data_IF_635111074777
#
_entry.id   IF_635111074777
#
_cell.length_a   1.000
_cell.length_b   1.000
_cell.length_c   1.000
_cell.angle_alpha   90.00
_cell.angle_beta   90.00
_cell.angle_gamma   90.00
#
_symmetry.space_group_name_H-M   'P 1'
#
loop_
_entity.id
_entity.type
_entity.pdbx_description
1 polymer ?
#
# COMPACT_ATOMS: atom_id res chain seq x y z
N UNK A 1 -12.86 -51.81 30.63
CA UNK A 1 -13.69 -51.04 30.31
C UNK A 1 -12.62 -49.72 28.92
N UNK A 2 -12.42 -50.52 28.28
CA UNK A 2 -12.06 -49.78 26.90
C UNK A 2 -12.27 -48.45 26.54
N UNK A 3 -10.92 -47.99 26.39
CA UNK A 3 -10.72 -46.44 25.86
C UNK A 3 -10.90 -46.77 24.22
N UNK A 4 -12.39 -45.99 23.70
CA UNK A 4 -12.56 -46.21 22.16
C UNK A 4 -11.93 -44.90 21.73
N UNK A 5 -10.82 -45.19 20.80
CA UNK A 5 -10.12 -44.56 19.95
C UNK A 5 -10.93 -43.83 19.24
N UNK A 6 -10.78 -42.50 19.41
CA UNK A 6 -11.41 -40.95 18.58
C UNK A 6 -10.32 -40.86 17.80
N UNK A 7 -10.75 -41.85 16.07
CA UNK A 7 -10.21 -41.50 15.33
C UNK A 7 -10.33 -39.68 14.77
N UNK A 8 -9.28 -39.11 14.61
CA UNK A 8 -9.43 -37.82 13.56
C UNK A 8 -9.73 -37.86 12.43
N UNK A 9 -10.23 -37.73 12.01
CA UNK A 9 -10.86 -37.26 10.43
C UNK A 9 -9.55 -36.67 9.82
N UNK A 10 -8.49 -37.20 8.91
CA UNK A 10 -7.40 -36.70 8.19
C UNK A 10 -8.35 -35.95 6.89
N UNK A 11 -8.61 -34.96 7.43
CA UNK A 11 -9.44 -33.95 6.35
C UNK A 11 -8.26 -33.63 5.19
N UNK A 12 -8.67 -34.12 3.72
CA UNK A 12 -8.31 -33.92 2.53
C UNK A 12 -7.74 -32.27 2.49
N UNK A 13 -6.44 -32.13 2.37
CA UNK A 13 -6.95 -30.46 1.75
C UNK A 13 -7.33 -30.41 0.85
N UNK A 14 -8.04 -29.19 0.71
CA UNK A 14 -8.84 -28.70 -0.71
C UNK A 14 -7.96 -28.52 -1.74
N UNK A 15 -8.08 -28.66 -2.65
CA UNK A 15 -7.84 -28.32 -4.09
C UNK A 15 -7.36 -26.79 -4.10
N UNK A 16 -6.16 -26.24 -4.51
CA UNK A 16 -5.67 -24.74 -4.33
C UNK A 16 -6.42 -24.85 -5.61
N UNK A 17 -7.33 -23.94 -6.05
CA UNK A 17 -8.19 -23.28 -7.01
C UNK A 17 -7.24 -22.24 -7.26
N UNK A 18 -6.17 -22.61 -8.06
CA UNK A 18 -4.97 -21.30 -9.16
C UNK A 18 -5.86 -19.58 -9.56
N UNK A 19 -7.00 -19.84 -9.41
CA UNK A 19 -7.15 -18.43 -10.32
C UNK A 19 -7.81 -17.73 -9.40
N UNK A 20 -8.07 -17.90 -8.10
CA UNK A 20 -8.96 -17.26 -7.19
C UNK A 20 -8.05 -16.14 -6.56
N UNK A 21 -8.22 -14.52 -6.91
CA UNK A 21 -7.64 -13.27 -5.99
C UNK A 21 -7.61 -13.64 -4.76
N UNK A 22 -6.03 -13.52 -4.02
CA UNK A 22 -5.82 -13.63 -2.68
C UNK A 22 -6.90 -12.84 -1.85
N UNK A 23 -7.19 -11.39 -2.28
CA UNK A 23 -8.62 -10.77 -2.22
C UNK A 23 -9.25 -10.22 -2.50
N UNK A 24 -10.54 -10.31 -2.22
CA UNK A 24 -11.92 -10.15 -3.04
C UNK A 24 -12.86 -9.20 -2.05
N UNK A 25 -12.85 -8.38 -2.18
CA UNK A 25 -13.78 -7.11 -1.73
C UNK A 25 -15.03 -6.82 -2.40
N UNK A 26 -16.37 -6.94 -2.11
CA UNK A 26 -17.21 -5.94 -2.99
C UNK A 26 -18.00 -5.55 -1.89
N UNK A 27 -18.31 -4.11 -1.95
CA UNK A 27 -19.20 -3.35 -1.81
C UNK A 27 -19.56 -3.30 -0.21
N UNK A 28 -17.80 -3.24 0.03
CA UNK A 28 -17.73 -3.30 1.45
C UNK A 28 -18.20 -2.32 2.58
N UNK A 29 -19.41 -2.54 3.35
CA UNK A 29 -19.39 -1.40 4.48
C UNK A 29 -19.19 -2.35 5.79
N UNK A 30 -18.94 -0.69 6.89
CA UNK A 30 -18.98 -0.66 8.30
C UNK A 30 -18.94 0.60 9.03
N UNK A 31 -19.88 0.07 10.17
CA UNK A 31 -20.75 1.79 10.54
C UNK A 31 -19.73 1.32 12.41
N UNK A 32 -19.35 2.16 12.83
CA UNK A 32 -19.34 2.63 14.62
C UNK A 32 -19.95 3.51 14.63
N UNK A 33 -21.33 2.86 15.52
CA UNK A 33 -21.84 3.92 15.98
C UNK A 33 -22.60 4.68 14.38
N UNK A 34 -22.86 6.18 14.80
CA UNK A 34 -23.08 6.79 13.79
C UNK A 34 -21.91 7.17 12.71
N UNK A 35 -20.44 6.67 12.81
CA UNK A 35 -19.31 6.86 11.77
C UNK A 35 -19.32 5.72 11.31
N UNK A 36 -19.59 5.98 9.54
CA UNK A 36 -19.73 5.47 8.44
C UNK A 36 -18.51 5.10 7.81
N UNK A 37 -17.24 4.42 8.19
CA UNK A 37 -15.78 3.51 8.07
C UNK A 37 -15.56 3.22 7.27
N UNK A 38 -16.28 2.47 6.35
CA UNK A 38 -16.62 2.07 4.83
C UNK A 38 -18.22 2.19 4.48
N UNK A 39 -17.97 2.47 3.06
CA UNK A 39 -19.34 2.66 2.40
C UNK A 39 -19.54 2.16 1.00
N UNK A 40 -19.38 0.75 0.91
CA UNK A 40 -19.14 0.27 -0.48
C UNK A 40 -17.47 0.05 -1.17
N UNK A 41 -16.56 -0.13 -0.24
CA UNK A 41 -15.05 -0.61 -0.48
C UNK A 41 -15.35 -1.61 -1.50
N UNK A 42 -14.44 -1.49 -2.84
CA UNK A 42 -14.34 -2.46 -3.85
C UNK A 42 -12.45 -2.43 -3.84
N UNK A 43 -12.25 -4.09 -3.34
CA UNK A 43 -10.55 -4.47 -3.76
C UNK A 43 -10.50 -5.50 -3.75
N UNK A 44 -9.74 -5.94 -5.13
CA UNK A 44 -9.04 -7.25 -5.28
C UNK A 44 -7.46 -6.97 -6.14
N UNK A 45 -7.17 -7.73 -5.17
CA UNK A 45 -5.53 -8.08 -5.38
C UNK A 45 -5.06 -9.40 -6.52
N UNK A 46 -3.83 -9.22 -7.09
CA UNK A 46 -3.83 -10.42 -7.76
C UNK A 46 -2.57 -11.65 -6.79
N UNK A 47 -2.64 -12.82 -7.40
CA UNK A 47 -1.66 -13.28 -6.55
C UNK A 47 -0.26 -12.82 -7.17
N UNK A 48 1.29 -12.70 -6.29
CA UNK A 48 2.20 -12.38 -6.56
C UNK A 48 2.20 -11.42 -6.43
N UNK A 49 1.31 -10.35 -6.30
CA UNK A 49 1.79 -8.85 -6.60
C UNK A 49 1.80 -8.13 -5.58
N UNK A 50 2.66 -6.84 -5.50
CA UNK A 50 2.40 -6.17 -3.91
C UNK A 50 1.94 -4.67 -4.24
N UNK A 51 0.65 -4.51 -4.14
CA UNK A 51 -0.01 -4.12 -4.29
C UNK A 51 -0.83 -2.82 -2.72
N UNK A 52 -0.57 -1.74 -3.18
CA UNK A 52 -0.83 -0.48 -2.52
C UNK A 52 -1.62 0.22 -2.15
N UNK A 53 -1.83 0.10 -0.86
CA UNK A 53 -3.51 0.37 -0.85
C UNK A 53 -3.44 1.71 0.19
N UNK A 54 -3.94 2.92 -0.68
CA UNK A 54 -3.70 4.29 0.01
C UNK A 54 -4.87 5.36 0.01
N UNK A 55 -4.39 6.09 1.03
CA UNK A 55 -5.51 6.90 1.19
C UNK A 55 -5.15 8.27 2.66
N UNK A 56 -5.67 8.87 3.21
CA UNK A 56 -5.59 9.92 4.32
C UNK A 56 -5.67 8.94 5.78
N UNK A 57 -5.41 9.42 6.61
CA UNK A 57 -5.50 9.02 7.78
C UNK A 57 -7.58 8.76 8.22
N UNK A 58 -8.01 7.65 8.45
CA UNK A 58 -9.50 7.30 8.52
C UNK A 58 -10.31 7.46 7.34
N UNK A 59 -9.58 7.17 6.45
CA UNK A 59 -10.25 6.71 4.92
C UNK A 59 -10.59 4.90 4.88
N UNK A 60 -10.15 4.61 5.75
CA UNK A 60 -11.03 2.95 5.91
C UNK A 60 -9.66 2.25 5.95
N UNK A 61 -8.57 2.18 6.24
CA UNK A 61 -7.20 1.40 5.41
C UNK A 61 -7.28 0.25 6.51
N UNK A 62 -7.11 0.85 8.17
CA UNK A 62 -6.87 0.08 8.75
C UNK A 62 -8.50 -0.80 9.26
N UNK A 63 -9.35 -0.35 9.17
CA UNK A 63 -10.54 -0.86 9.05
C UNK A 63 -10.89 -2.11 8.03
N UNK A 64 -10.68 -2.04 6.98
CA UNK A 64 -10.42 -3.06 6.20
C UNK A 64 -9.67 -3.98 6.11
N UNK A 65 -8.18 -4.01 6.49
CA UNK A 65 -7.43 -4.64 7.33
C UNK A 65 -8.05 -5.58 8.45
N UNK A 66 -8.55 -4.56 9.48
CA UNK A 66 -9.40 -5.38 10.26
C UNK A 66 -9.94 -6.62 9.88
N UNK A 67 -11.31 -6.39 8.98
CA UNK A 67 -12.27 -7.16 8.43
C UNK A 67 -11.42 -8.44 7.71
N UNK A 68 -10.30 -8.44 7.06
CA UNK A 68 -9.33 -8.94 6.37
C UNK A 68 -8.77 -10.10 7.93
N UNK A 69 -8.71 -9.63 8.70
CA UNK A 69 -8.47 -10.29 9.74
C UNK A 69 -9.03 -10.83 10.67
N UNK A 70 -10.31 -10.83 10.36
CA UNK A 70 -11.78 -11.14 11.03
C UNK A 70 -11.76 -10.93 12.61
N UNK A 71 -11.20 -9.53 12.59
CA UNK A 71 -11.21 -8.77 14.20
C UNK A 71 -12.11 -7.96 14.23
N UNK A 72 -12.59 -7.45 13.10
CA UNK A 72 -14.18 -6.90 12.93
C UNK A 72 -14.80 -7.52 11.80
N UNK A 73 -16.11 -7.80 12.15
CA UNK A 73 -17.27 -7.98 10.87
C UNK A 73 -17.72 -7.03 10.39
N UNK A 74 -18.00 -6.82 8.98
CA UNK A 74 -18.69 -6.27 8.05
C UNK A 74 -19.97 -6.00 8.47
N UNK A 75 -20.83 -4.79 8.36
CA UNK A 75 -22.22 -4.58 8.25
C UNK A 75 -22.78 -5.18 6.99
N UNK A 76 -22.23 -4.87 5.74
CA UNK A 76 -22.43 -5.53 4.48
C UNK A 76 -21.58 -5.66 3.67
N UNK A 77 -21.54 -5.95 2.28
CA UNK A 77 -20.46 -6.27 1.09
C UNK A 77 -20.34 -7.91 1.44
N UNK A 78 -19.39 -7.90 0.48
CA UNK A 78 -18.67 -9.66 1.10
C UNK A 78 -17.15 -9.38 1.55
N UNK A 79 -16.52 -9.89 1.78
CA UNK A 79 -14.83 -9.93 2.00
C UNK A 79 -14.28 -11.51 1.31
N UNK A 80 -13.31 -11.48 0.78
CA UNK A 80 -12.72 -13.03 0.92
C UNK A 80 -10.99 -12.86 0.73
N UNK A 81 -10.47 -14.02 1.54
CA UNK A 81 -9.24 -13.85 2.12
C UNK A 81 -8.97 -14.99 1.37
N UNK A 82 -7.97 -15.37 0.44
CA UNK A 82 -7.20 -16.89 0.03
C UNK A 82 -8.73 -17.83 -0.25
N UNK A 83 -9.41 -17.07 -0.79
CA UNK A 83 -10.24 -17.65 -1.09
C UNK A 83 -11.54 -17.84 0.06
N UNK A 84 -11.63 -18.11 1.08
CA UNK A 84 -12.10 -17.93 2.29
C UNK A 84 -12.71 -16.70 2.87
N UNK A 85 -13.93 -16.91 3.89
CA UNK A 85 -14.34 -15.85 4.78
C UNK A 85 -13.48 -15.44 6.07
N UNK A 86 -13.11 -14.40 5.75
CA UNK A 86 -12.19 -13.56 7.15
C UNK A 86 -12.55 -14.27 8.39
N UNK A 87 -14.13 -14.18 8.46
CA UNK A 87 -14.76 -13.89 9.75
C UNK A 87 -14.63 -15.84 10.37
N UNK A 88 -15.16 -16.25 9.03
CA UNK A 88 -15.77 -17.73 9.67
C UNK A 88 -14.57 -18.94 9.50
N UNK A 89 -13.62 -18.34 8.46
CA UNK A 89 -12.31 -19.38 8.67
C UNK A 89 -11.32 -18.56 8.99
N UNK A 90 -11.45 -17.60 9.74
CA UNK A 90 -10.28 -16.90 10.39
C UNK A 90 -8.76 -18.28 11.02
N UNK A 91 -9.30 -18.95 11.70
CA UNK A 91 -7.93 -19.30 12.33
C UNK A 91 -7.18 -20.40 10.91
N UNK A 92 -7.75 -20.99 10.29
CA UNK A 92 -6.98 -21.52 8.86
C UNK A 92 -6.30 -20.34 8.41
N UNK A 93 -6.82 -19.24 7.91
CA UNK A 93 -6.45 -18.09 7.17
C UNK A 93 -4.91 -17.54 7.81
N UNK A 94 -5.40 -17.59 9.18
CA UNK A 94 -4.62 -16.75 9.99
C UNK A 94 -2.80 -17.50 9.94
N UNK A 95 -2.89 -19.07 9.58
CA UNK A 95 -1.82 -19.73 9.46
C UNK A 95 -1.21 -19.54 8.03
N UNK A 96 -1.59 -18.82 7.31
CA UNK A 96 -1.39 -18.64 5.36
C UNK A 96 -0.95 -17.24 5.60
N UNK A 97 -1.08 -16.14 6.78
CA UNK A 97 -0.98 -14.93 6.88
C UNK A 97 -0.08 -14.55 7.38
N UNK A 98 0.63 -12.96 6.89
CA UNK A 98 1.55 -12.23 8.23
C UNK A 98 0.93 -11.07 8.34
N UNK A 99 1.09 -10.56 9.91
CA UNK A 99 0.11 -9.23 9.28
C UNK A 99 1.24 -8.29 10.50
N UNK A 100 1.59 -7.52 10.23
CA UNK A 100 2.36 -6.61 10.48
C UNK A 100 1.49 -4.72 10.91
N UNK A 101 1.18 -4.81 12.13
CA UNK A 101 0.69 -3.16 12.63
C UNK A 101 1.35 -2.48 11.98
N UNK A 102 0.63 -1.12 12.01
CA UNK A 102 0.95 0.37 12.03
C UNK A 102 1.72 0.78 13.23
N UNK A 103 0.93 0.25 14.82
CA UNK A 103 1.54 0.45 16.00
C UNK A 103 1.57 -0.72 16.67
N UNK A 104 2.53 -1.26 16.59
CA UNK A 104 2.93 -2.67 17.70
C UNK A 104 3.11 -2.69 18.47
N UNK A 105 2.29 -3.03 19.45
CA UNK A 105 2.42 -3.46 20.59
C UNK A 105 2.65 -5.04 21.03
N UNK A 106 4.20 -5.33 21.81
CA UNK A 106 4.58 -6.20 22.35
C UNK A 106 4.17 -6.82 23.72
N UNK A 107 4.25 -7.88 23.65
CA UNK A 107 4.46 -8.43 25.47
C UNK A 107 5.57 -7.76 26.01
N UNK A 108 5.41 -6.69 27.12
CA UNK A 108 6.20 -6.34 28.22
C UNK A 108 7.68 -7.08 28.42
N UNK A 109 7.27 -8.42 29.32
CA UNK A 109 7.87 -9.06 29.71
C UNK A 109 8.83 -10.00 28.48
N UNK A 110 8.27 -10.07 27.41
CA UNK A 110 9.32 -11.25 26.57
C UNK A 110 10.05 -10.77 25.85
N UNK A 111 11.31 -10.76 25.40
CA UNK A 111 12.59 -10.56 24.61
C UNK A 111 11.77 -9.79 22.80
N UNK A 112 12.77 -9.76 22.36
CA UNK A 112 12.39 -9.36 20.81
C UNK A 112 12.47 -10.48 20.16
N UNK A 113 13.59 -11.61 20.00
CA UNK A 113 13.31 -13.32 19.79
C UNK A 113 12.52 -13.84 20.70
N UNK A 114 12.04 -13.98 21.83
CA UNK A 114 11.07 -14.80 22.44
C UNK A 114 9.69 -14.04 21.23
N UNK A 115 9.38 -13.30 21.39
CA UNK A 115 8.23 -12.84 20.63
C UNK A 115 8.19 -13.05 19.03
N UNK A 116 9.19 -12.92 18.02
CA UNK A 116 9.50 -13.42 17.28
C UNK A 116 9.10 -14.88 17.02
N UNK A 117 9.54 -15.83 17.61
CA UNK A 117 9.47 -17.65 18.14
C UNK A 117 8.18 -17.60 18.79
N UNK A 118 7.42 -17.36 19.36
CA UNK A 118 5.70 -16.87 19.88
C UNK A 118 5.09 -16.90 18.85
N UNK A 119 5.10 -15.46 17.83
CA UNK A 119 4.46 -15.13 16.87
C UNK A 119 4.62 -16.77 15.38
N UNK A 120 6.08 -16.93 15.51
CA UNK A 120 5.97 -18.05 14.38
C UNK A 120 5.15 -19.24 14.78
N UNK A 121 5.37 -19.72 16.09
CA UNK A 121 4.43 -20.91 16.62
C UNK A 121 3.02 -20.62 16.14
N UNK A 122 2.65 -19.75 16.33
CA UNK A 122 0.91 -19.18 16.22
C UNK A 122 0.58 -19.50 14.49
N UNK A 123 1.62 -19.29 13.88
CA UNK A 123 1.77 -19.35 12.49
C UNK A 123 2.21 -20.45 11.86
N UNK A 124 2.38 -21.84 12.47
CA UNK A 124 2.72 -23.11 11.80
C UNK A 124 4.40 -23.24 11.65
N UNK A 125 5.00 -22.52 12.02
CA UNK A 125 6.41 -21.98 12.11
C UNK A 125 7.32 -20.80 11.27
N UNK A 126 8.71 -21.31 11.07
CA UNK A 126 9.48 -20.08 11.15
C UNK A 126 10.54 -20.84 10.11
N UNK A 127 11.44 -20.26 9.04
CA UNK A 127 12.78 -20.45 8.59
C UNK A 127 13.24 -19.22 9.73
N UNK A 128 14.58 -20.79 10.10
CA UNK A 128 15.25 -20.46 11.15
C UNK A 128 17.12 -19.58 10.63
N UNK A 129 16.55 -19.82 9.55
CA UNK A 129 18.04 -19.21 8.81
C UNK A 129 17.67 -17.93 8.44
N UNK A 130 16.52 -18.01 7.58
CA UNK A 130 15.89 -16.57 7.30
C UNK A 130 15.80 -15.42 8.24
N UNK A 131 15.55 -16.26 9.86
CA UNK A 131 15.01 -15.71 11.08
C UNK A 131 16.30 -14.97 11.58
N UNK A 132 17.09 -15.36 11.47
CA UNK A 132 18.60 -15.04 11.80
C UNK A 132 19.30 -14.05 11.25
N UNK A 133 19.13 -14.50 9.86
CA UNK A 133 19.61 -13.26 8.73
C UNK A 133 18.73 -11.84 9.05
N UNK A 134 17.66 -11.92 9.08
CA UNK A 134 16.76 -10.69 9.21
C UNK A 134 17.06 -9.76 10.59
N UNK A 135 17.00 -10.72 11.64
CA UNK A 135 17.96 -10.10 12.93
C UNK A 135 19.22 -9.20 12.70
N UNK A 136 20.14 -9.77 11.92
CA UNK A 136 21.48 -9.28 11.22
C UNK A 136 20.88 -7.80 10.53
N UNK A 137 20.03 -8.33 9.47
CA UNK A 137 19.62 -6.88 8.54
C UNK A 137 19.00 -5.86 9.17
N UNK A 138 17.96 -6.11 10.50
CA UNK A 138 17.78 -5.19 11.00
C UNK A 138 18.26 -4.16 11.99
N UNK A 139 19.52 -5.05 12.10
CA UNK A 139 20.57 -4.85 13.63
C UNK A 139 19.45 -4.64 14.66
N UNK A 140 18.62 -5.71 14.75
CA UNK A 140 17.83 -5.89 16.28
C UNK A 140 18.48 -6.89 16.83
N UNK A 141 18.48 -6.66 18.39
CA UNK A 141 19.19 -7.32 20.00
C UNK A 141 17.99 -7.73 20.29
N UNK A 142 17.67 -9.40 19.93
CA UNK A 142 16.84 -9.99 20.00
C UNK A 142 16.49 -10.38 21.60
N UNK A 143 17.83 -9.59 22.45
CA UNK A 143 17.58 -10.05 24.06
C UNK A 143 17.02 -9.40 24.79
N UNK A 144 17.63 -8.18 24.39
CA UNK A 144 16.36 -6.96 25.01
C UNK A 144 14.88 -7.34 25.54
N UNK A 145 14.40 -7.35 26.54
CA UNK A 145 12.56 -7.23 26.78
C UNK A 145 12.16 -6.04 25.86
N UNK A 146 10.70 -6.71 25.33
CA UNK A 146 10.18 -5.73 24.86
C UNK A 146 9.77 -4.04 25.39
N UNK A 147 9.37 -4.12 26.46
CA UNK A 147 9.26 -2.89 27.48
C UNK A 147 10.37 -1.97 27.13
N UNK A 148 11.83 -2.27 26.68
CA UNK A 148 12.89 -1.10 26.37
C UNK A 148 13.25 -0.91 25.14
N UNK A 149 12.64 -1.65 24.04
CA UNK A 149 12.51 -0.91 22.29
C UNK A 149 11.35 0.07 22.18
N UNK A 150 12.37 0.65 21.65
CA UNK A 150 11.39 2.05 20.63
C UNK A 150 10.80 1.92 19.90
N UNK A 151 9.64 2.76 19.41
CA UNK A 151 9.21 2.17 18.23
C UNK A 151 9.38 1.52 16.94
N UNK A 152 10.81 2.48 16.67
CA UNK A 152 11.14 1.45 15.40
C UNK A 152 11.63 0.21 15.77
N UNK A 153 12.61 -0.44 17.40
CA UNK A 153 12.59 -1.07 17.30
C UNK A 153 11.46 -2.61 17.81
N UNK A 154 10.63 -2.27 18.18
CA UNK A 154 8.87 -3.05 17.90
C UNK A 154 8.95 -3.29 17.04
N UNK A 155 8.53 -2.48 15.63
CA UNK A 155 8.40 -2.24 14.42
C UNK A 155 9.62 -3.49 13.71
N UNK A 156 10.71 -3.58 14.17
CA UNK A 156 11.18 -4.29 13.33
C UNK A 156 10.93 -5.80 14.12
N UNK A 157 10.52 -6.45 14.93
CA UNK A 157 10.33 -7.01 15.54
C UNK A 157 9.09 -8.03 14.86
N UNK A 158 8.16 -7.27 14.51
CA UNK A 158 6.97 -7.12 13.98
C UNK A 158 7.57 -7.69 12.30
N UNK A 159 8.31 -6.90 11.60
CA UNK A 159 8.59 -7.26 9.97
C UNK A 159 9.41 -8.36 10.00
N UNK A 160 10.36 -8.89 11.08
CA UNK A 160 11.04 -10.20 11.09
C UNK A 160 10.22 -11.30 11.16
N UNK A 161 9.44 -10.95 12.17
CA UNK A 161 8.47 -12.05 12.56
C UNK A 161 7.26 -12.43 10.82
N UNK A 162 7.06 -11.55 10.46
CA UNK A 162 6.48 -11.17 8.92
C UNK A 162 7.41 -11.89 8.34
N UNK A 163 8.27 -11.45 8.00
CA UNK A 163 9.28 -11.82 6.77
C UNK A 163 9.70 -13.16 6.88
N UNK A 164 10.23 -13.85 7.85
CA UNK A 164 10.80 -14.93 8.26
C UNK A 164 9.57 -16.36 8.28
N UNK A 165 8.23 -15.81 8.02
CA UNK A 165 7.68 -16.50 7.81
C UNK A 165 7.12 -17.41 6.59
N UNK A 166 6.36 -18.63 6.19
CA UNK A 166 6.46 -18.93 5.28
C UNK A 166 4.70 -18.28 4.77
N UNK A 167 4.24 -16.92 5.15
CA UNK A 167 2.68 -16.67 4.46
C UNK A 167 2.98 -16.57 3.25
N UNK A 168 1.58 -17.00 2.84
CA UNK A 168 1.13 -16.82 1.31
C UNK A 168 0.36 -15.36 1.11
N UNK A 169 0.22 -14.83 2.25
CA UNK A 169 -0.25 -13.22 1.85
C UNK A 169 0.92 -12.20 3.13
N UNK A 170 0.94 -11.31 2.77
CA UNK A 170 0.91 -10.29 3.90
C UNK A 170 0.53 -9.26 3.70
N UNK A 171 -0.03 -9.14 5.06
CA UNK A 171 -1.17 -7.39 5.13
C UNK A 171 -0.02 -6.73 6.49
N UNK A 172 0.32 -5.90 5.41
CA UNK A 172 1.72 -4.53 6.47
C UNK A 172 0.73 -3.29 6.29
N UNK A 173 0.45 -2.99 7.56
CA UNK A 173 -0.23 -1.57 8.03
C UNK A 173 0.75 -0.70 8.31
N UNK A 174 0.98 0.36 7.44
CA UNK A 174 1.97 1.48 8.11
C UNK A 174 3.40 0.80 8.50
N UNK A 175 4.09 -0.54 7.46
CA UNK A 175 5.17 -1.09 8.00
C UNK A 175 6.21 0.06 8.03
N UNK A 176 6.93 1.29 7.38
CA UNK A 176 8.06 1.74 7.59
C UNK A 176 7.83 2.86 8.64
N UNK A 177 6.74 2.69 9.00
CA UNK A 177 6.50 3.90 10.74
C UNK A 177 7.41 3.86 11.61
N UNK A 178 8.39 4.53 11.78
CA UNK A 178 9.22 4.49 12.61
C UNK A 178 10.45 3.62 12.15
N UNK A 179 10.81 3.62 11.24
CA UNK A 179 12.28 3.13 11.07
C UNK A 179 13.12 4.05 10.28
N UNK A 180 14.77 4.50 10.35
CA UNK A 180 14.95 5.30 10.16
C UNK A 180 15.22 4.51 8.48
N UNK A 181 15.78 5.82 7.78
CA UNK A 181 16.57 5.62 6.14
C UNK A 181 16.93 4.07 5.20
N UNK A 182 18.04 4.01 6.89
CA UNK A 182 18.58 2.44 6.13
C UNK A 182 17.92 1.30 6.29
N UNK A 183 16.67 1.15 7.80
CA UNK A 183 16.08 -0.17 7.89
C UNK A 183 14.86 0.14 6.89
N UNK A 184 14.55 1.13 6.30
CA UNK A 184 13.38 1.74 5.11
C UNK A 184 14.20 0.84 3.75
N UNK A 185 15.06 0.79 3.44
CA UNK A 185 15.96 0.18 2.36
C UNK A 185 15.97 -1.22 2.77
N UNK A 186 16.22 -1.79 3.85
CA UNK A 186 16.05 -3.21 4.23
C UNK A 186 14.60 -3.76 4.42
N UNK A 187 13.68 -3.08 4.73
CA UNK A 187 12.16 -2.94 4.49
C UNK A 187 11.70 -3.57 3.11
N UNK A 188 12.36 -2.12 1.92
CA UNK A 188 12.08 -2.45 0.71
C UNK A 188 12.56 -3.77 0.18
N UNK A 189 14.08 -4.34 0.13
CA UNK A 189 14.47 -5.36 0.01
C UNK A 189 13.22 -6.42 0.32
N UNK A 190 13.47 -6.80 2.01
CA UNK A 190 12.22 -7.84 2.25
C UNK A 190 11.20 -8.09 1.66
N UNK A 191 10.64 -6.71 1.18
CA UNK A 191 9.19 -6.96 0.43
C UNK A 191 9.33 -7.58 -0.79
N UNK A 192 10.89 -7.20 -1.85
CA UNK A 192 10.66 -7.60 -2.76
C UNK A 192 11.04 -9.24 -2.98
N UNK A 193 11.66 -9.35 -2.05
CA UNK A 193 12.23 -11.02 -1.53
C UNK A 193 11.19 -11.96 -1.23
N UNK A 194 10.07 -10.56 -0.91
CA UNK A 194 8.97 -11.89 -0.35
C UNK A 194 7.74 -12.17 -1.78
N UNK A 195 7.59 -11.12 -2.56
CA UNK A 195 7.08 -11.14 -3.85
C UNK A 195 8.26 -12.10 -4.28
N UNK A 196 9.46 -12.23 -4.81
CA UNK A 196 10.37 -13.10 -5.65
C UNK A 196 9.81 -14.62 -5.40
N UNK A 197 9.69 -14.59 -4.12
CA UNK A 197 9.15 -16.18 -2.86
C UNK A 197 7.76 -16.58 -3.22
N UNK A 198 6.76 -15.63 -4.22
CA UNK A 198 5.39 -15.72 -4.50
C UNK A 198 4.34 -15.34 -4.11
N UNK A 199 4.77 -14.69 -2.41
CA UNK A 199 3.60 -13.89 -1.64
C UNK A 199 3.06 -12.97 -2.28
N UNK A 200 2.15 -12.78 -1.74
CA UNK A 200 1.25 -11.64 -2.37
C UNK A 200 1.60 -10.63 -1.20
N UNK A 201 1.13 -9.26 -1.24
CA UNK A 201 1.55 -8.11 -0.65
C UNK A 201 0.31 -6.90 -0.39
N UNK A 202 -0.24 -6.59 0.84
CA UNK A 202 -1.32 -5.71 0.69
C UNK A 202 -0.56 -4.92 1.61
N UNK A 203 0.08 -3.79 0.99
CA UNK A 203 1.16 -2.49 1.67
C UNK A 203 0.16 -1.26 1.57
N UNK A 204 -0.40 -1.11 3.05
CA UNK A 204 -1.46 0.35 3.40
C UNK A 204 -0.33 1.48 3.99
N UNK A 205 -0.40 2.66 3.24
CA UNK A 205 0.69 3.95 3.45
C UNK A 205 -0.11 4.66 3.02
N UNK A 206 0.33 5.85 3.98
CA UNK A 206 0.06 7.19 3.45
C UNK A 206 1.59 8.13 3.01
N UNK A 207 2.61 7.13 2.19
CA UNK A 207 3.61 7.68 1.88
C UNK A 207 3.66 7.32 0.25
N UNK A 208 3.31 7.90 -0.78
CA UNK A 208 3.08 8.08 -2.45
C UNK A 208 4.31 6.86 -2.42
N UNK A 209 5.44 7.90 -2.37
CA UNK A 209 7.17 7.72 -2.82
C UNK A 209 7.62 6.23 -2.20
N UNK A 210 7.10 5.58 -1.09
CA UNK A 210 7.51 4.08 -0.90
C UNK A 210 6.61 3.32 -1.42
N UNK A 211 5.26 3.79 -1.91
CA UNK A 211 4.10 2.82 -2.85
C UNK A 211 4.73 2.60 -4.17
N UNK A 212 5.10 3.74 -4.44
CA UNK A 212 5.92 3.86 -5.97
C UNK A 212 6.95 2.91 -5.99
N UNK A 213 7.94 2.93 -5.14
CA UNK A 213 8.83 2.18 -5.08
C UNK A 213 8.75 0.84 -5.00
N UNK A 214 7.47 0.08 -4.51
CA UNK A 214 7.22 -0.87 -3.94
C UNK A 214 6.28 -2.05 -5.10
N UNK A 215 5.30 -0.95 -5.52
CA UNK A 215 3.95 -1.54 -5.84
C UNK A 215 3.73 -1.84 -7.22
N UNK A 216 3.24 -2.67 -7.89
CA UNK A 216 3.16 -2.57 -9.10
C UNK A 216 1.27 -1.97 -9.82
N UNK A 217 0.54 -2.30 -8.54
CA UNK A 217 -0.62 -1.78 -8.57
C UNK A 217 -1.14 -0.87 -7.15
N UNK A 218 -2.10 0.07 -7.40
CA UNK A 218 -2.55 0.62 -6.39
C UNK A 218 -4.26 0.60 -6.27
N UNK A 219 -4.42 0.84 -5.17
CA UNK A 219 -5.65 1.47 -4.76
C UNK A 219 -6.18 2.37 -3.69
N UNK A 220 -6.50 3.77 -4.32
CA UNK A 220 -6.54 4.89 -3.70
C UNK A 220 -8.34 4.67 -2.82
N UNK A 221 -8.18 4.84 -1.68
CA UNK A 221 -9.54 4.86 -0.88
C UNK A 221 -9.84 6.49 -0.25
N UNK A 222 -11.01 6.55 -0.29
CA UNK A 222 -11.43 8.33 0.17
C UNK A 222 -12.80 8.27 0.96
N UNK A 223 -13.08 7.75 2.60
CA UNK A 223 -14.39 7.81 3.47
C UNK A 223 -14.76 7.00 2.83
N UNK A 224 -14.19 5.42 3.13
CA UNK A 224 -14.45 4.06 2.63
C UNK A 224 -15.14 4.10 1.73
N UNK A 225 -14.46 4.57 0.43
CA UNK A 225 -15.02 4.09 -0.60
C UNK A 225 -13.92 3.81 -1.89
N UNK A 226 -13.66 2.92 -2.79
CA UNK A 226 -12.33 3.20 -3.75
C UNK A 226 -12.93 4.10 -4.59
N UNK A 227 -11.87 4.94 -4.77
CA UNK A 227 -11.93 6.28 -5.69
C UNK A 227 -11.61 5.80 -7.22
N UNK A 228 -10.05 5.24 -7.03
CA UNK A 228 -9.48 4.44 -7.95
C UNK A 228 -8.47 3.54 -8.09
N UNK A 229 -8.91 2.51 -8.77
CA UNK A 229 -7.84 1.04 -9.00
C UNK A 229 -7.14 0.96 -9.90
N UNK A 230 -5.75 1.12 -9.88
CA UNK A 230 -5.08 0.15 -10.94
C UNK A 230 -3.87 0.14 -11.30
N UNK A 231 -2.94 -0.56 -12.35
CA UNK A 231 -1.53 -0.58 -12.71
C UNK A 231 -0.75 0.58 -12.04
N UNK A 232 0.32 1.21 -11.35
CA UNK A 232 1.09 2.42 -11.42
C UNK A 232 1.65 3.43 -13.26
N UNK A 233 1.80 2.03 -13.81
CA UNK A 233 1.43 2.44 -15.29
C UNK A 233 0.59 3.13 -15.81
N UNK A 234 -0.58 2.54 -15.86
CA UNK A 234 -2.03 2.99 -16.69
C UNK A 234 -2.31 3.98 -15.62
N UNK A 235 -2.08 4.39 -14.33
CA UNK A 235 -2.45 5.42 -13.54
C UNK A 235 -1.89 6.69 -14.38
N UNK A 236 -0.55 6.56 -14.51
CA UNK A 236 0.71 7.42 -14.82
C UNK A 236 0.00 7.95 -15.94
N UNK A 237 -0.26 7.29 -17.23
CA UNK A 237 -0.86 7.42 -18.63
C UNK A 237 -2.02 8.01 -18.73
N UNK A 238 -2.76 7.90 -17.75
CA UNK A 238 -4.39 8.89 -17.25
C UNK A 238 -3.54 10.24 -16.62
N UNK A 239 -2.56 10.82 -16.50
CA UNK A 239 -2.21 11.83 -16.25
C UNK A 239 -1.16 12.92 -17.25
N UNK A 240 -0.86 13.73 -16.76
CA UNK A 240 -0.41 14.75 -17.86
C UNK A 240 1.30 14.89 -16.93
N UNK A 241 2.38 14.68 -18.20
CA UNK A 241 3.76 14.90 -17.70
C UNK A 241 4.06 15.94 -17.23
N UNK A 242 4.28 16.60 -16.46
CA UNK A 242 5.06 18.00 -15.69
C UNK A 242 6.65 18.01 -16.62
N UNK A 243 6.37 19.47 -17.06
CA UNK A 243 7.64 19.45 -18.24
C UNK A 243 8.21 21.21 -17.11
N UNK A 244 9.06 21.42 -17.08
CA UNK A 244 9.87 22.19 -16.49
C UNK A 244 11.36 22.32 -17.74
N UNK A 245 11.45 23.56 -18.05
CA UNK A 245 12.42 24.01 -19.18
C UNK A 245 12.93 25.27 -18.83
N UNK A 246 14.22 25.87 -19.05
CA UNK A 246 15.06 27.22 -19.26
C UNK A 246 15.13 27.38 -20.49
N UNK A 247 14.71 28.75 -21.38
CA UNK A 247 14.66 28.75 -22.69
C UNK A 247 15.36 30.20 -23.06
N UNK A 248 15.70 29.65 -24.12
CA UNK A 248 17.00 30.99 -24.40
C UNK A 248 15.84 31.82 -25.31
N UNK A 249 15.06 31.58 -25.66
CA UNK A 249 13.85 32.03 -26.89
C UNK A 249 12.17 32.30 -26.48
N UNK A 250 11.34 33.07 -27.32
CA UNK A 250 10.07 33.14 -26.52
C UNK A 250 9.43 31.55 -27.00
N UNK A 251 8.48 30.77 -26.43
CA UNK A 251 8.06 29.49 -27.02
C UNK A 251 6.84 29.74 -28.00
N UNK A 252 6.62 30.85 -27.80
CA UNK A 252 5.27 31.50 -28.41
C UNK A 252 4.10 30.49 -27.63
N UNK A 253 2.83 31.14 -28.05
CA UNK A 253 1.53 30.56 -27.54
C UNK A 253 1.25 29.21 -27.43
N UNK A 254 1.98 28.36 -26.61
CA UNK A 254 1.58 26.62 -26.18
C UNK A 254 0.41 26.26 -25.69
N UNK A 255 -0.27 27.11 -25.49
CA UNK A 255 -1.99 26.71 -25.20
C UNK A 255 -2.71 26.41 -26.44
N UNK A 256 -2.23 26.39 -27.91
CA UNK A 256 -2.76 26.17 -29.01
C UNK A 256 -2.23 24.70 -29.27
N UNK A 257 -1.30 23.73 -28.50
CA UNK A 257 -0.71 22.47 -28.65
C UNK A 257 -2.22 21.65 -27.79
N UNK A 258 -2.86 20.86 -28.28
CA UNK A 258 -3.72 20.18 -27.87
C UNK A 258 -3.03 19.50 -26.64
N UNK A 259 -3.70 19.35 -25.09
CA UNK A 259 -3.44 18.37 -24.50
C UNK A 259 -2.18 19.37 -23.73
N UNK A 260 -1.90 20.74 -24.13
CA UNK A 260 -0.83 21.43 -23.11
C UNK A 260 -1.68 21.94 -22.28
N UNK A 261 -1.64 22.40 -20.56
CA UNK A 261 -1.99 23.19 -20.08
C UNK A 261 -1.17 23.38 -18.94
N UNK A 262 -1.79 24.71 -17.98
CA UNK A 262 -0.94 24.97 -16.57
C UNK A 262 0.51 25.85 -16.94
N UNK A 263 0.65 26.23 -18.27
CA UNK A 263 1.37 26.68 -18.52
C UNK A 263 1.46 28.12 -17.95
N UNK A 264 3.17 28.42 -17.67
CA UNK A 264 3.44 29.35 -17.10
C UNK A 264 5.17 29.60 -17.27
N UNK A 265 4.96 30.84 -17.62
CA UNK A 265 6.58 31.47 -17.67
C UNK A 265 6.97 32.63 -16.75
N UNK A 266 7.76 32.16 -16.15
CA UNK A 266 9.06 32.93 -15.31
C UNK A 266 10.06 33.42 -15.98
N UNK A 267 10.19 34.72 -16.11
CA UNK A 267 11.56 34.90 -16.98
C UNK A 267 11.77 33.75 -17.94
N UNK A 268 13.12 33.36 -18.19
CA UNK A 268 13.80 32.09 -19.22
C UNK A 268 12.56 30.90 -18.63
N UNK A 269 12.32 30.65 -17.15
CA UNK A 269 11.59 29.04 -16.66
C UNK A 269 10.08 29.02 -17.51
N UNK A 270 9.78 27.63 -17.85
CA UNK A 270 8.62 27.92 -18.35
C UNK A 270 8.58 26.07 -17.58
N UNK A 271 6.99 26.65 -16.96
CA UNK A 271 6.39 25.04 -16.60
C UNK A 271 4.87 24.84 -17.51
N UNK A 272 4.64 23.66 -17.87
CA UNK A 272 3.49 23.55 -18.26
C UNK A 272 3.52 21.79 -18.06
N UNK A 273 1.89 21.22 -18.30
CA UNK A 273 1.42 20.10 -18.21
C UNK A 273 1.24 19.58 -19.16
N UNK A 274 1.16 18.48 -20.07
CA UNK A 274 1.21 17.84 -21.22
C UNK A 274 0.79 16.30 -20.79
N UNK A 275 -0.57 16.15 -22.31
CA UNK A 275 -0.67 14.78 -22.30
C UNK A 275 0.53 13.94 -23.05
N UNK A 276 0.55 12.65 -22.73
CA UNK A 276 1.70 11.93 -23.31
C UNK A 276 1.93 12.00 -24.58
N UNK A 277 0.49 12.24 -25.45
CA UNK A 277 0.34 12.05 -26.77
C UNK A 277 0.63 12.90 -27.57
N UNK A 278 0.80 14.57 -26.56
CA UNK A 278 1.35 15.67 -27.40
C UNK A 278 2.91 16.30 -26.74
N UNK A 279 3.53 15.36 -26.00
CA UNK A 279 4.58 15.52 -25.59
C UNK A 279 5.86 15.64 -26.76
N UNK A 280 5.36 14.93 -27.28
CA UNK A 280 6.37 15.32 -28.39
C UNK A 280 6.06 16.48 -29.30
N UNK A 281 5.14 16.80 -29.68
CA UNK A 281 4.65 18.46 -30.62
C UNK A 281 5.09 19.64 -29.19
N UNK A 282 5.24 19.30 -27.83
CA UNK A 282 5.76 20.21 -26.68
C UNK A 282 6.85 20.34 -27.01
N UNK A 283 8.01 19.15 -27.12
CA UNK A 283 9.52 18.88 -27.22
C UNK A 283 10.24 19.78 -28.24
N UNK A 284 9.25 19.66 -29.60
CA UNK A 284 9.70 19.96 -31.06
C UNK A 284 9.59 21.93 -31.20
N UNK A 285 8.03 22.11 -29.98
CA UNK A 285 8.26 23.95 -30.47
C UNK A 285 9.21 24.40 -28.89
N UNK A 286 9.28 24.10 -28.33
CA UNK A 286 10.74 24.42 -27.04
C UNK A 286 12.04 23.80 -27.90
N UNK A 287 11.76 23.51 -28.71
CA UNK A 287 13.63 22.73 -28.98
C UNK A 287 14.03 24.09 -29.89
N UNK A 288 12.72 24.64 -30.81
CA UNK A 288 12.73 25.34 -31.45
C UNK A 288 12.83 26.83 -30.88
N UNK A 289 12.62 27.09 -29.90
CA UNK A 289 12.72 28.23 -29.22
C UNK A 289 13.82 28.49 -28.28
N UNK A 290 14.73 27.17 -28.45
CA UNK A 290 15.85 27.12 -27.56
C UNK A 290 16.03 26.81 -26.47
N UNK A 291 16.41 25.46 -25.80
CA UNK A 291 16.28 24.40 -24.66
C UNK A 291 17.68 24.54 -24.00
N UNK A 292 17.79 25.43 -22.94
CA UNK A 292 19.17 24.71 -21.83
C UNK A 292 18.88 24.18 -21.11
N UNK A 293 17.96 24.21 -20.53
CA UNK A 293 17.37 22.71 -19.49
C UNK A 293 16.19 22.29 -19.74
N UNK A 294 15.94 21.22 -19.57
CA UNK A 294 14.80 20.16 -19.85
C UNK A 294 14.51 19.05 -18.93
N UNK A 295 13.60 19.11 -17.95
CA UNK A 295 13.26 18.30 -17.14
C UNK A 295 11.72 18.10 -17.60
N UNK A 296 11.78 16.42 -17.34
CA UNK A 296 10.15 15.97 -18.34
C UNK A 296 10.03 15.04 -16.71
N UNK A 297 9.03 14.84 -15.64
CA UNK A 297 8.83 14.37 -14.96
C UNK A 297 7.31 13.93 -15.19
N UNK A 298 6.93 11.98 -15.17
CA UNK A 298 5.97 11.73 -15.68
C UNK A 298 5.29 12.04 -13.71
N UNK A 299 4.02 11.77 -14.32
CA UNK A 299 2.70 12.56 -13.07
C UNK A 299 3.18 11.35 -11.85
N UNK A 300 3.23 11.80 -10.87
CA UNK A 300 3.67 11.38 -9.40
C UNK A 300 2.24 10.78 -8.61
N UNK A 301 2.13 10.01 -7.63
CA UNK A 301 1.25 9.54 -7.25
C UNK A 301 0.66 10.79 -6.28
N UNK A 302 1.59 11.14 -6.23
CA UNK A 302 1.27 12.57 -5.27
C UNK A 302 0.42 13.54 -5.97
N UNK A 303 0.58 13.88 -7.33
CA UNK A 303 -0.34 14.69 -8.31
C UNK A 303 -2.11 13.44 -8.59
N UNK A 304 -1.51 12.28 -8.72
CA UNK A 304 -3.11 11.91 -8.64
C UNK A 304 -3.83 11.95 -7.45
N UNK A 305 -3.29 11.92 -6.23
CA UNK A 305 -3.91 11.87 -4.78
C UNK A 305 -4.22 13.11 -5.25
N UNK A 306 -3.73 14.14 -4.94
CA UNK A 306 -4.05 15.55 -4.72
C UNK A 306 -5.24 16.20 -5.74
N UNK A 307 -5.59 15.52 -6.82
CA UNK A 307 -6.83 15.75 -7.84
C UNK A 307 -7.93 15.04 -7.02
N UNK A 308 -7.82 13.69 -6.87
CA UNK A 308 -9.26 13.27 -5.59
C UNK A 308 -8.89 14.04 -4.85
N UNK A 309 -8.24 14.54 -4.39
CA UNK A 309 -8.73 15.49 -2.78
C UNK A 309 -9.15 16.98 -3.19
N UNK A 310 -9.28 17.22 -4.17
CA UNK A 310 -9.68 18.42 -4.84
C UNK A 310 -8.52 20.09 -4.24
N UNK A 311 -8.00 19.30 -4.12
CA UNK A 311 -6.53 20.20 -3.65
C UNK A 311 -5.72 20.08 -5.13
N UNK A 312 -5.73 21.83 -5.52
CA UNK A 312 -4.98 22.20 -6.91
C UNK A 312 -3.50 22.01 -6.36
N UNK A 313 -2.87 22.45 -7.72
CA UNK A 313 -1.24 22.43 -7.64
C UNK A 313 -0.74 23.65 -6.52
N UNK A 314 -1.71 24.00 -6.40
CA UNK A 314 -1.13 25.80 -5.87
C UNK A 314 -1.68 25.77 -4.65
N UNK A 315 -2.26 24.63 -3.45
CA UNK A 315 -2.55 24.72 -2.37
C UNK A 315 -3.92 25.51 -2.10
N UNK A 316 -4.70 25.60 -3.06
CA UNK A 316 -5.99 26.48 -2.90
C UNK A 316 -6.73 25.54 -2.86
N UNK A 317 -7.97 24.87 -2.19
CA UNK A 317 -9.17 24.64 -2.44
C UNK A 317 -10.25 25.01 -3.31
N UNK A 318 -10.54 24.26 -4.24
CA UNK A 318 -11.57 24.59 -5.58
C UNK A 318 -13.00 24.45 -4.19
N UNK A 319 -13.46 25.72 -3.29
CA UNK A 319 -14.68 25.29 -2.89
C UNK A 319 -16.03 25.37 -3.79
N UNK A 320 -16.41 24.50 -4.32
CA UNK A 320 -17.45 23.69 -5.39
C UNK A 320 -18.44 24.58 -4.59
N UNK A 321 -19.26 25.80 -5.19
CA UNK A 321 -20.51 26.47 -4.56
C UNK A 321 -21.68 25.58 -5.05
N UNK A 322 -22.34 25.27 -3.90
CA UNK A 322 -23.47 24.77 -4.00
C UNK A 322 -24.32 25.80 -2.65
N UNK A 323 -24.73 27.05 -2.86
CA UNK A 323 -25.51 27.39 -2.55
C UNK A 323 -26.51 26.82 -2.02
N UNK A 324 -26.80 26.82 -0.77
CA UNK A 324 -27.82 26.37 0.04
C UNK A 324 -29.11 27.77 0.20
N UNK A 325 -30.11 27.51 -0.51
CA UNK A 325 -31.44 28.18 0.09
C UNK A 325 -31.84 27.97 0.58
N UNK A 326 -32.31 28.93 1.65
CA UNK A 326 -33.09 28.88 2.61
C UNK A 326 -34.82 27.73 3.19
#
# INVERSE_FOLDING_TARGET
MTLSSLKLKKEKPMPVDSHRAPIEIHNLTKNFGAVRALDGLELTLREGEVHGFLGPNGAGKSTTIRILLGVVKADGGTARLLGGDPWADAVELHRQIAYVPGDVTLWPNLTGGETIDLLARMRGGIDENRRAELIERFELDPHKKARTYSKGNRQKVSLISAFSSRARLLLLDEPSSGLDPLMENVFQQCVAEARDRGATVLLSSHILAETEALCERVTIIRGGRTVESGSLDSMRHLSRTSIKAELLGDPGDLTRIRGVEDVSIDGTTLRAHVDSESLGELIRVLGDAGVRSLVSQPPTLEELFLRHYGIGSDGRREVSGQEVRA
#
